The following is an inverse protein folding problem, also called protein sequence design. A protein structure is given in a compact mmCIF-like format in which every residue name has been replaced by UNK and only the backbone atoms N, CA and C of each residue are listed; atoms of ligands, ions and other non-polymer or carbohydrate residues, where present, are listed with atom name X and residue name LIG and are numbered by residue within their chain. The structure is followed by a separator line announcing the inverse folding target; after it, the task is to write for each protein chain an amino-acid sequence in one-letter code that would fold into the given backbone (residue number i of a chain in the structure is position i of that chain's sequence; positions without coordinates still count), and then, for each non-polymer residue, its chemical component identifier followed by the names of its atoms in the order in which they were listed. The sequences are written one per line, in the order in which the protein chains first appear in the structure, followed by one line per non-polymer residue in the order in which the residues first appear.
data_IF_309811670583
#
_entry.id   IF_309811670583
#
_cell.length_a   1.000
_cell.length_b   1.000
_cell.length_c   1.000
_cell.angle_alpha   90.00
_cell.angle_beta   90.00
_cell.angle_gamma   90.00
#
_symmetry.space_group_name_H-M   'P 1'
#
loop_
_entity.id
_entity.type
_entity.pdbx_description
1 polymer ?
#
# COMPACT_ATOMS: atom_id res chain seq x y z
N UNK A 1 -5.98 -13.23 -8.28
CA UNK A 1 -6.10 -14.12 -6.79
C UNK A 1 -6.60 -13.13 -5.94
N UNK A 2 -7.71 -14.01 -5.83
CA UNK A 2 -8.37 -13.47 -4.29
C UNK A 2 -7.38 -13.10 -3.08
N UNK A 3 -7.65 -11.74 -2.68
CA UNK A 3 -6.69 -11.05 -1.16
C UNK A 3 -7.50 -11.75 -0.20
N UNK A 4 -7.17 -12.21 0.76
CA UNK A 4 -7.50 -12.97 2.16
C UNK A 4 -6.57 -12.08 2.89
N UNK A 5 -7.37 -11.76 3.67
CA UNK A 5 -7.42 -10.83 4.80
C UNK A 5 -7.65 -11.84 6.64
N UNK A 6 -6.89 -11.46 7.26
CA UNK A 6 -7.36 -11.98 8.42
C UNK A 6 -6.70 -10.76 9.66
N UNK A 7 -7.28 -11.11 10.91
CA UNK A 7 -7.17 -10.27 11.98
C UNK A 7 -7.54 -10.73 13.11
N UNK A 8 -7.17 -10.10 14.19
CA UNK A 8 -7.34 -10.40 15.80
C UNK A 8 -8.49 -9.24 16.76
N UNK A 9 -9.50 -9.84 17.31
CA UNK A 9 -10.19 -9.39 18.01
C UNK A 9 -9.79 -8.00 19.17
N UNK A 10 -10.12 -7.53 19.10
CA UNK A 10 -9.71 -6.31 20.44
C UNK A 10 -10.36 -7.27 21.33
N UNK A 11 -9.23 -7.04 22.10
CA UNK A 11 -8.92 -7.76 23.82
C UNK A 11 -10.47 -7.65 24.40
N UNK A 12 -10.74 -6.08 24.78
CA UNK A 12 -11.68 -5.96 25.99
C UNK A 12 -13.36 -5.59 25.24
N UNK A 13 -13.82 -5.96 24.06
CA UNK A 13 -15.12 -5.09 23.40
C UNK A 13 -15.89 -5.75 22.47
N UNK A 14 -17.06 -6.04 22.83
CA UNK A 14 -17.66 -7.29 22.33
C UNK A 14 -17.96 -6.42 20.58
N UNK A 15 -17.54 -6.64 19.09
CA UNK A 15 -17.41 -6.20 18.19
C UNK A 15 -18.48 -6.77 17.59
N UNK A 16 -19.74 -5.75 16.86
CA UNK A 16 -21.03 -6.43 16.56
C UNK A 16 -20.39 -6.35 14.64
N UNK A 17 -19.45 -5.70 13.89
CA UNK A 17 -19.10 -6.66 12.85
C UNK A 17 -17.97 -5.93 12.78
N UNK A 18 -16.93 -6.27 11.45
CA UNK A 18 -15.88 -5.30 10.77
C UNK A 18 -16.33 -4.98 9.86
N UNK A 19 -16.14 -4.04 9.30
CA UNK A 19 -15.91 -2.79 8.02
C UNK A 19 -14.39 -2.55 7.24
N UNK A 20 -14.52 -3.25 6.22
CA UNK A 20 -13.41 -3.36 5.30
C UNK A 20 -13.24 -2.36 4.44
N UNK A 21 -12.28 -1.92 3.92
CA UNK A 21 -12.13 -0.73 3.17
C UNK A 21 -10.92 -1.25 2.52
N UNK A 22 -10.38 -1.44 1.29
CA UNK A 22 -9.54 -0.97 0.14
C UNK A 22 -8.77 0.01 -0.52
N UNK A 23 -7.77 0.64 -0.40
CA UNK A 23 -7.51 1.92 -0.96
C UNK A 23 -9.02 3.45 -0.27
N UNK A 24 -9.09 3.24 0.67
CA UNK A 24 -9.87 3.73 1.70
C UNK A 24 -11.69 4.12 1.07
N UNK A 25 -11.97 3.09 -0.16
CA UNK A 25 -12.89 2.66 -0.79
C UNK A 25 -13.71 1.20 0.50
N UNK A 26 -14.77 1.53 0.67
CA UNK A 26 -15.44 0.40 1.48
C UNK A 26 -16.37 -0.83 0.70
N UNK A 27 -16.08 -1.68 1.20
CA UNK A 27 -15.65 -3.02 0.19
C UNK A 27 -16.85 -3.62 1.38
N UNK A 28 -16.76 -3.79 2.43
CA UNK A 28 -17.99 -4.80 3.09
C UNK A 28 -17.67 -4.80 4.54
N UNK A 29 -18.96 -5.83 5.22
CA UNK A 29 -18.53 -6.00 6.41
C UNK A 29 -18.45 -7.40 6.73
N UNK A 30 -18.17 -7.95 8.23
CA UNK A 30 -18.14 -9.26 8.69
C UNK A 30 -18.18 -9.39 9.91
N UNK A 31 -18.66 -10.46 10.49
CA UNK A 31 -18.43 -10.61 11.57
C UNK A 31 -17.09 -11.56 12.23
N UNK A 32 -17.27 -11.94 11.10
CA UNK A 32 -15.73 -13.09 11.55
C UNK A 32 -14.25 -12.31 11.37
N UNK A 33 -13.83 -12.99 11.84
CA UNK A 33 -11.82 -12.67 11.82
C UNK A 33 -11.08 -12.54 10.42
N UNK A 34 -12.03 -12.66 9.62
CA UNK A 34 -11.19 -12.70 7.96
C UNK A 34 -12.48 -12.02 7.03
N UNK A 35 -11.40 -12.33 5.95
CA UNK A 35 -12.62 -11.40 4.77
C UNK A 35 -11.69 -11.85 3.53
N UNK A 36 -12.17 -12.02 2.41
CA UNK A 36 -11.72 -12.38 1.32
C UNK A 36 -12.42 -11.22 -0.01
N UNK A 37 -11.25 -10.85 -0.46
CA UNK A 37 -11.64 -10.20 -2.13
C UNK A 37 -11.39 -10.44 -2.63
N UNK A 38 -12.67 -11.39 -3.43
CA UNK A 38 -12.52 -11.73 -4.98
C UNK A 38 -12.48 -10.71 -5.92
N UNK A 39 -11.92 -9.70 -5.71
CA UNK A 39 -12.20 -9.00 -7.00
C UNK A 39 -11.08 -7.74 -6.87
N UNK A 40 -10.06 -8.13 -6.27
CA UNK A 40 -8.77 -7.92 -5.91
C UNK A 40 -7.59 -8.08 -7.40
N UNK A 41 -7.81 -7.54 -8.22
CA UNK A 41 -7.09 -8.39 -9.39
C UNK A 41 -6.21 -7.30 -9.91
N UNK A 42 -4.89 -7.12 -10.72
CA UNK A 42 -4.26 -6.06 -11.36
C UNK A 42 -3.65 -5.25 -10.74
N UNK A 43 -3.96 -5.13 -9.77
CA UNK A 43 -3.08 -3.54 -9.30
C UNK A 43 -1.95 -4.31 -8.51
N UNK A 44 -0.97 -3.62 -8.05
CA UNK A 44 0.47 -3.98 -8.06
C UNK A 44 0.81 -4.35 -6.33
N UNK A 45 -0.46 -3.49 -5.95
CA UNK A 45 -0.57 -3.10 -4.44
C UNK A 45 -1.81 -3.28 -3.61
N UNK A 46 -2.37 -3.39 -2.32
CA UNK A 46 -3.80 -2.66 -2.51
C UNK A 46 -3.56 -2.33 -0.55
N UNK A 47 -3.90 -1.12 -0.37
CA UNK A 47 -3.85 -0.81 1.24
C UNK A 47 -5.86 -0.99 1.69
N UNK A 48 -5.89 -2.10 2.57
CA UNK A 48 -6.68 -2.91 3.19
C UNK A 48 -6.68 -2.06 4.79
N UNK A 49 -7.82 -2.05 4.65
CA UNK A 49 -8.31 -1.24 6.13
C UNK A 49 -9.44 -1.90 6.73
N UNK A 50 -9.11 -2.05 8.48
CA UNK A 50 -10.35 -3.07 8.88
C UNK A 50 -10.57 -2.04 10.16
N UNK A 51 -11.92 -1.85 10.19
CA UNK A 51 -12.11 -1.09 11.19
C UNK A 51 -13.37 -1.80 11.96
N UNK A 52 -13.26 -2.45 13.51
CA UNK A 52 -13.99 -2.64 14.97
C UNK A 52 -15.63 -1.70 14.51
N UNK A 53 -16.58 -2.02 14.29
CA UNK A 53 -17.60 -1.74 15.02
C UNK A 53 -18.48 -2.11 16.22
N UNK A 54 -19.13 -1.55 17.00
CA UNK A 54 -19.38 -1.36 18.64
C UNK A 54 -21.13 -1.13 18.38
N UNK A 55 -21.76 -1.33 19.35
CA UNK A 55 -23.14 -1.05 19.72
C UNK A 55 -22.86 0.44 19.87
N UNK A 56 -21.89 1.25 20.66
CA UNK A 56 -22.06 2.82 20.89
C UNK A 56 -21.00 3.79 19.87
N UNK A 57 -20.35 3.28 19.07
CA UNK A 57 -19.22 3.60 18.61
C UNK A 57 -18.29 2.82 17.62
N UNK A 58 -17.43 3.44 16.63
CA UNK A 58 -16.51 3.00 15.70
C UNK A 58 -15.19 2.47 16.43
N UNK A 59 -14.42 1.72 16.28
CA UNK A 59 -13.28 1.20 16.56
C UNK A 59 -12.20 2.29 15.89
N UNK A 60 -10.91 2.23 16.03
CA UNK A 60 -9.67 2.50 15.13
C UNK A 60 -9.29 2.19 14.41
N UNK A 61 -9.33 2.11 12.72
CA UNK A 61 -8.93 1.33 11.45
C UNK A 61 -7.28 0.84 11.86
N UNK A 62 -7.10 0.11 11.20
CA UNK A 62 -5.53 -0.77 11.27
C UNK A 62 -6.12 -1.08 9.94
N UNK A 63 -4.53 -0.65 9.19
CA UNK A 63 -4.50 -0.61 7.92
C UNK A 63 -3.11 -1.82 7.41
N UNK A 64 -2.94 -2.96 6.32
CA UNK A 64 -1.82 -3.41 6.16
C UNK A 64 -1.93 -2.76 5.38
N UNK A 65 -0.69 -3.07 4.37
CA UNK A 65 -0.44 -3.04 2.32
C UNK A 65 -0.42 -4.42 2.32
N UNK A 66 -1.43 -5.22 1.17
CA UNK A 66 -1.15 -6.46 0.56
C UNK A 66 -0.15 -6.13 -0.73
N UNK A 67 0.84 -6.58 -1.08
CA UNK A 67 1.75 -6.54 -2.39
C UNK A 67 0.95 -7.48 -3.20
N UNK A 68 1.13 -7.38 -4.36
CA UNK A 68 0.88 -8.68 -5.08
C UNK A 68 1.64 -9.65 -5.59
N UNK A 69 2.32 -10.09 -5.12
CA UNK A 69 3.81 -10.87 -5.31
C UNK A 69 3.46 -12.02 -6.68
N UNK A 70 2.41 -11.76 -7.52
CA UNK A 70 2.51 -13.29 -8.46
C UNK A 70 3.37 -13.15 -9.67
N UNK A 71 3.94 -11.51 -9.78
CA UNK A 71 4.67 -11.82 -10.72
C UNK A 71 6.35 -11.63 -10.24
N UNK A 72 6.63 -12.39 -9.07
CA UNK A 72 8.09 -13.55 -9.07
C UNK A 72 8.46 -14.14 -10.36
N UNK A 73 8.72 -13.85 -11.25
CA UNK A 73 9.65 -14.95 -12.31
C UNK A 73 10.96 -14.57 -11.68
N UNK A 74 11.54 -15.67 -10.65
CA UNK A 74 12.67 -16.06 -9.85
C UNK A 74 14.01 -16.00 -10.25
N UNK A 75 13.67 -15.27 -11.57
CA UNK A 75 15.36 -14.75 -12.26
C UNK A 75 15.09 -13.47 -12.66
N UNK A 76 13.79 -12.52 -12.55
CA UNK A 76 14.14 -10.93 -12.95
C UNK A 76 13.86 -10.61 -11.12
N UNK A 77 14.89 -10.27 -10.14
CA UNK A 77 14.66 -9.43 -8.91
C UNK A 77 14.48 -8.07 -9.55
N UNK A 78 13.46 -7.38 -9.93
CA UNK A 78 13.50 -6.04 -9.44
C UNK A 78 14.75 -5.13 -8.23
N UNK A 79 15.42 -4.61 -8.89
CA UNK A 79 16.59 -3.99 -7.66
C UNK A 79 15.84 -2.12 -7.70
N UNK A 80 15.38 -1.87 -6.79
CA UNK A 80 14.92 -0.09 -6.24
C UNK A 80 16.26 0.05 -5.35
N UNK A 81 16.61 1.29 -5.61
CA UNK A 81 16.83 1.47 -4.17
C UNK A 81 16.15 2.70 -3.70
N UNK A 82 16.01 3.68 -3.00
CA UNK A 82 15.61 4.89 -2.62
C UNK A 82 16.38 5.28 -1.59
N UNK A 83 16.73 6.45 -1.59
CA UNK A 83 17.81 7.43 -0.60
C UNK A 83 17.91 8.64 -1.02
N UNK A 84 18.09 9.43 0.71
CA UNK A 84 18.05 9.31 1.78
C UNK A 84 16.88 8.49 2.37
N UNK A 85 16.33 7.49 3.08
CA UNK A 85 15.24 7.24 3.95
C UNK A 85 14.99 6.88 5.49
N UNK A 86 14.68 7.61 6.09
CA UNK A 86 14.56 8.94 6.27
C UNK A 86 14.88 10.00 5.08
N UNK A 87 14.00 11.05 4.82
CA UNK A 87 14.85 12.01 4.17
C UNK A 87 14.32 13.50 4.51
N UNK A 88 14.88 14.79 4.61
CA UNK A 88 14.41 15.77 5.02
C UNK A 88 14.18 17.01 3.59
N UNK A 89 14.47 16.40 2.75
CA UNK A 89 14.61 17.13 1.15
C UNK A 89 14.00 16.28 0.46
N UNK A 90 14.85 15.23 -0.35
CA UNK A 90 14.50 14.13 -1.80
C UNK A 90 14.67 13.14 -1.20
N UNK A 91 13.92 12.80 -1.96
CA UNK A 91 14.21 10.61 -2.16
C UNK A 91 14.84 10.88 -3.87
N UNK A 92 15.65 10.61 -3.53
CA UNK A 92 16.36 9.67 -4.93
C UNK A 92 16.25 8.09 -5.22
N UNK A 93 15.78 7.91 -6.25
CA UNK A 93 15.22 6.66 -6.80
C UNK A 93 16.02 6.29 -7.86
N UNK A 94 16.61 4.51 -7.92
CA UNK A 94 17.24 3.95 -8.60
C UNK A 94 16.79 3.15 -8.92
N UNK A 95 16.44 2.80 -9.82
CA UNK A 95 15.85 1.48 -10.69
C UNK A 95 16.13 1.50 -11.97
N UNK A 96 16.73 0.32 -12.34
CA UNK A 96 16.94 0.09 -13.86
C UNK A 96 15.08 0.24 -14.46
N UNK A 97 15.31 0.19 -16.09
CA UNK A 97 14.08 0.36 -17.01
C UNK A 97 12.84 0.57 -15.99
N UNK A 98 13.16 1.92 -15.23
CA UNK A 98 11.73 2.35 -14.73
C UNK A 98 10.83 3.59 -16.35
N UNK A 99 9.43 2.58 -16.21
CA UNK A 99 8.24 3.28 -16.31
C UNK A 99 7.27 4.36 -16.19
N UNK A 100 6.82 4.02 -14.89
CA UNK A 100 6.16 4.74 -13.93
C UNK A 100 6.20 5.29 -12.81
N UNK A 101 6.08 6.23 -11.99
CA UNK A 101 6.08 5.79 -10.06
C UNK A 101 4.98 6.41 -9.62
N UNK A 102 4.33 5.85 -9.26
CA UNK A 102 3.15 6.41 -8.38
C UNK A 102 2.95 6.44 -6.74
N UNK A 103 3.09 7.51 -5.97
CA UNK A 103 3.41 8.10 -4.71
C UNK A 103 1.92 8.15 -3.75
N UNK A 104 1.56 6.95 -3.27
CA UNK A 104 0.38 7.25 -2.07
C UNK A 104 0.81 7.57 -0.95
N UNK A 105 -0.55 7.98 -0.20
CA UNK A 105 0.48 8.29 1.83
C UNK A 105 -0.56 6.98 2.27
N UNK A 106 -0.53 6.71 3.56
CA UNK A 106 -0.96 6.03 4.54
C UNK A 106 -2.27 5.67 4.27
N UNK A 107 -3.05 6.51 3.81
CA UNK A 107 -4.83 6.35 3.35
C UNK A 107 -4.71 5.63 1.93
N UNK A 108 -3.74 4.99 1.61
CA UNK A 108 -4.31 4.49 -0.11
C UNK A 108 -4.34 5.48 -0.99
N UNK A 109 -4.44 7.37 -0.81
CA UNK A 109 -4.52 8.06 -1.94
C UNK A 109 -3.65 8.61 -2.53
N UNK A 110 -3.51 8.78 -3.63
CA UNK A 110 -2.95 9.15 -5.07
C UNK A 110 -2.15 10.45 -4.56
N UNK A 111 -1.17 10.74 -4.52
CA UNK A 111 -0.17 11.41 -4.45
C UNK A 111 0.41 12.53 -5.56
N UNK A 112 1.52 11.50 -5.98
CA UNK A 112 2.05 12.01 -7.57
C UNK A 112 1.47 10.29 -8.50
N UNK A 113 1.72 10.80 -9.66
CA UNK A 113 1.56 9.72 -10.47
C UNK A 113 2.00 10.36 -11.61
N UNK A 114 3.37 9.37 -12.27
CA UNK A 114 4.07 10.39 -13.46
C UNK A 114 5.13 9.40 -13.63
N UNK A 115 5.03 9.21 -15.34
CA UNK A 115 5.31 8.40 -16.31
C UNK A 115 7.26 8.53 -16.54
N UNK A 116 7.56 7.50 -16.25
CA UNK A 116 9.42 8.24 -16.59
C UNK A 116 10.05 6.65 -17.32
N UNK A 117 10.86 7.44 -17.79
CA UNK A 117 11.73 6.96 -18.86
C UNK A 117 13.20 6.87 -18.50
N UNK A 118 13.49 6.64 -17.50
CA UNK A 118 15.06 6.72 -16.60
C UNK A 118 14.90 5.82 -15.72
N UNK A 119 16.78 5.45 -15.59
CA UNK A 119 16.73 4.70 -14.48
C UNK A 119 17.01 5.48 -13.02
N UNK A 120 16.45 6.89 -13.00
CA UNK A 120 17.27 7.69 -11.91
C UNK A 120 16.07 8.60 -12.10
N UNK A 121 15.35 9.23 -10.99
CA UNK A 121 13.94 10.10 -10.60
C UNK A 121 14.24 10.53 -9.48
N UNK A 122 13.74 11.59 -8.83
CA UNK A 122 13.97 12.35 -7.88
C UNK A 122 12.43 13.22 -7.29
N UNK A 123 12.32 12.75 -5.77
CA UNK A 123 10.63 13.32 -5.59
C UNK A 123 11.19 14.28 -4.61
N UNK A 124 10.44 15.67 -4.61
CA UNK A 124 10.83 16.99 -3.93
C UNK A 124 9.91 17.23 -3.01
N UNK A 125 8.41 17.38 -3.03
CA UNK A 125 7.31 18.31 -2.85
C UNK A 125 6.45 17.35 -2.17
N UNK A 126 7.15 16.51 -1.45
CA UNK A 126 6.36 15.54 -0.09
C UNK A 126 6.57 16.34 1.03
N UNK A 127 5.11 16.32 1.88
CA UNK A 127 5.16 16.51 2.90
C UNK A 127 5.56 15.56 4.11
N UNK A 128 5.87 16.16 5.23
CA UNK A 128 6.00 15.37 6.35
C UNK A 128 5.33 14.02 6.53
N UNK A 129 5.88 12.88 6.58
CA UNK A 129 4.88 12.02 6.73
C UNK A 129 5.60 10.48 6.04
N UNK A 130 4.47 9.32 5.79
CA UNK A 130 4.96 8.38 5.22
C UNK A 130 4.29 8.12 4.51
N UNK A 131 4.68 7.39 2.86
CA UNK A 131 4.40 7.27 1.67
C UNK A 131 4.61 6.04 1.27
N UNK A 132 3.78 5.40 0.21
CA UNK A 132 4.26 4.53 -0.55
C UNK A 132 4.84 4.49 -1.72
N UNK A 133 5.69 4.51 -2.33
CA UNK A 133 6.32 4.70 -3.57
C UNK A 133 6.31 3.46 -4.78
N UNK A 134 5.07 3.21 -5.75
CA UNK A 134 5.18 2.05 -6.21
C UNK A 134 5.86 2.30 -7.76
N UNK A 135 7.07 1.53 -7.89
CA UNK A 135 8.13 2.22 -9.17
C UNK A 135 7.77 0.96 -10.13
N UNK A 136 6.96 0.90 -11.65
CA UNK A 136 6.99 0.48 -12.53
C UNK A 136 7.80 0.20 -12.93
N UNK A 137 8.29 -1.28 -14.13
CA UNK A 137 9.20 -1.30 -14.53
C UNK A 137 8.78 -2.15 -15.76
N UNK A 138 9.35 -1.90 -17.06
CA UNK A 138 9.52 -2.96 -18.24
C UNK A 138 9.30 -4.72 -17.71
N UNK A 139 9.72 -4.79 -16.44
CA UNK A 139 9.95 -6.27 -15.71
C UNK A 139 9.11 -6.30 -14.99
N UNK A 140 8.19 -5.55 -14.30
CA UNK A 140 6.63 -5.11 -13.42
C UNK A 140 7.05 -4.58 -12.30
N UNK A 141 6.87 -4.50 -11.01
CA UNK A 141 6.93 -3.45 -10.17
C UNK A 141 7.18 -3.51 -8.69
N UNK A 142 7.99 -2.66 -8.04
CA UNK A 142 8.21 -2.57 -6.80
C UNK A 142 7.85 -1.63 -5.93
N UNK A 143 6.72 -2.30 -4.81
CA UNK A 143 6.92 -0.86 -3.72
C UNK A 143 7.53 -0.26 -2.94
N UNK A 144 8.18 0.61 -2.42
CA UNK A 144 9.06 0.94 -1.35
C UNK A 144 8.28 1.94 -0.36
N UNK A 145 8.31 1.79 1.02
CA UNK A 145 7.88 2.51 2.12
C UNK A 145 9.15 3.82 2.31
N UNK A 146 8.61 4.85 2.67
CA UNK A 146 9.86 5.63 2.42
C UNK A 146 9.03 6.89 3.94
N UNK A 147 9.71 7.55 4.58
CA UNK A 147 9.61 8.32 5.31
C UNK A 147 10.50 10.00 5.35
N UNK A 148 9.17 11.16 5.01
CA UNK A 148 9.62 12.40 5.04
C UNK A 148 9.58 12.73 6.36
N UNK A 149 10.61 13.63 6.76
CA UNK A 149 11.23 14.19 8.15
C UNK A 149 10.47 15.50 7.96
#
# INVERSE_FOLDING_TARGET
YPASLTWEAPADSEVLHYEIYRDSRFMGTTEELSYTDETATGSFFYIYSVRPIYEDCNGLMSSITVENVDNVNENNTIKAAIYPNPSQDEFNIVCDNMTRITVYNVMGSKIMDTDVNSSRYSISSLESGVYFINIETTNGSIVKKVVRL
#
